data_IF_879631706284
#
_entry.id   IF_879631706284
#
_cell.length_a   1.000
_cell.length_b   1.000
_cell.length_c   1.000
_cell.angle_alpha   90.00
_cell.angle_beta   90.00
_cell.angle_gamma   90.00
#
_symmetry.space_group_name_H-M   'P 1'
#
loop_
_entity.id
_entity.type
_entity.pdbx_description
1 polymer ?
#
# COMPACT_ATOMS: atom_id res chain seq x y z
N UNK A 1 14.38 48.87 -48.88
CA UNK A 1 14.26 48.40 -47.92
C UNK A 1 12.89 47.89 -47.70
N UNK A 2 13.00 46.10 -47.52
CA UNK A 2 13.05 45.79 -46.55
C UNK A 2 11.46 45.26 -46.06
N UNK A 3 10.85 44.36 -46.75
CA UNK A 3 9.92 43.86 -46.20
C UNK A 3 10.09 43.36 -45.07
N UNK A 4 9.30 43.14 -44.18
CA UNK A 4 9.43 42.35 -42.50
C UNK A 4 8.08 41.17 -42.71
N UNK A 5 8.75 40.15 -42.51
CA UNK A 5 7.66 39.09 -42.66
C UNK A 5 7.01 38.42 -41.30
N UNK A 6 5.38 38.24 -41.63
CA UNK A 6 4.28 37.99 -40.77
C UNK A 6 4.90 37.36 -39.34
N UNK A 7 4.25 37.90 -38.21
CA UNK A 7 4.56 37.30 -36.89
C UNK A 7 4.50 35.72 -37.04
N UNK A 8 5.46 34.57 -36.96
CA UNK A 8 4.98 33.26 -36.93
C UNK A 8 4.51 33.15 -35.49
N UNK A 9 3.21 33.23 -35.29
CA UNK A 9 2.17 32.76 -34.04
C UNK A 9 2.78 31.64 -33.53
N UNK A 10 3.81 31.10 -32.85
CA UNK A 10 4.03 30.05 -32.13
C UNK A 10 3.15 29.61 -31.39
N UNK A 11 2.26 28.78 -31.62
CA UNK A 11 1.20 27.45 -31.12
C UNK A 11 2.46 27.20 -30.03
N UNK A 12 2.22 27.39 -28.45
CA UNK A 12 2.74 26.79 -27.50
C UNK A 12 1.66 25.95 -27.01
N UNK A 13 2.21 24.79 -27.66
CA UNK A 13 2.09 23.34 -27.04
C UNK A 13 1.52 23.57 -25.73
N UNK A 14 0.46 23.27 -25.19
CA UNK A 14 0.22 23.86 -23.66
C UNK A 14 0.44 22.22 -22.92
N UNK A 15 2.14 21.95 -22.69
CA UNK A 15 2.19 20.58 -21.82
C UNK A 15 1.08 20.53 -20.84
N UNK A 16 0.31 19.24 -20.82
CA UNK A 16 -0.34 19.37 -20.15
C UNK A 16 0.40 18.39 -19.14
N UNK A 17 0.70 19.00 -17.89
CA UNK A 17 1.31 18.71 -16.76
C UNK A 17 0.83 16.73 -15.95
N UNK A 18 1.91 16.29 -16.35
CA UNK A 18 1.09 14.35 -16.20
C UNK A 18 0.62 14.61 -14.84
N UNK A 19 -0.66 14.30 -14.58
CA UNK A 19 -1.55 14.07 -13.54
C UNK A 19 -1.14 13.57 -12.37
N UNK A 20 -0.71 14.12 -11.17
CA UNK A 20 0.02 13.82 -10.53
C UNK A 20 -0.87 12.83 -9.65
N UNK A 21 0.22 11.01 -9.91
CA UNK A 21 -1.25 10.25 -9.58
C UNK A 21 -0.60 10.04 -8.10
N UNK A 22 -1.83 10.21 -7.05
CA UNK A 22 -1.69 9.99 -5.40
C UNK A 22 -0.91 9.00 -5.69
N UNK A 23 0.05 8.74 -5.09
CA UNK A 23 0.73 7.28 -4.55
C UNK A 23 0.98 7.18 -3.23
N UNK A 24 0.11 7.93 -2.28
CA UNK A 24 0.12 8.23 -0.76
C UNK A 24 -1.02 7.19 -0.19
N UNK A 25 -0.66 6.08 0.43
CA UNK A 25 -1.84 5.91 1.13
C UNK A 25 -1.73 6.21 2.93
N UNK A 26 -2.96 6.33 3.30
CA UNK A 26 -2.58 7.27 4.71
C UNK A 26 -3.48 5.66 5.42
N UNK A 27 -2.50 5.95 6.74
CA UNK A 27 -3.06 4.50 7.95
C UNK A 27 -3.98 5.07 9.05
N UNK A 28 -5.06 4.63 9.97
CA UNK A 28 -5.43 4.94 10.70
C UNK A 28 -4.94 5.85 11.53
N UNK A 29 -3.64 6.10 11.75
CA UNK A 29 -3.16 7.06 12.34
C UNK A 29 -2.58 8.19 11.49
N UNK A 30 -3.17 8.36 10.33
CA UNK A 30 -2.63 9.45 9.33
C UNK A 30 -1.47 9.78 9.35
N UNK A 31 -0.92 8.62 8.89
CA UNK A 31 0.77 8.43 8.92
C UNK A 31 0.46 8.22 7.13
N UNK A 32 1.84 8.99 6.52
CA UNK A 32 1.83 8.45 4.86
C UNK A 32 2.73 7.66 4.34
N UNK A 33 2.47 6.42 3.47
CA UNK A 33 3.07 5.59 3.02
C UNK A 33 3.25 5.88 1.77
N UNK A 34 4.45 5.60 1.14
CA UNK A 34 4.85 6.40 0.00
C UNK A 34 4.49 4.40 -0.85
N UNK A 35 3.60 4.11 -1.90
CA UNK A 35 3.18 3.16 -2.36
C UNK A 35 4.75 2.90 -3.56
N UNK A 36 5.15 3.97 -4.26
CA UNK A 36 6.26 3.54 -5.23
C UNK A 36 7.35 2.70 -4.46
N UNK A 37 7.95 2.76 -3.83
CA UNK A 37 9.10 2.07 -2.62
C UNK A 37 8.84 0.45 -2.43
N UNK A 38 7.69 0.48 -2.74
CA UNK A 38 7.12 -1.52 -2.91
C UNK A 38 8.15 -1.88 -4.38
N UNK A 39 8.82 -2.88 -3.75
CA UNK A 39 9.52 -4.50 -4.94
C UNK A 39 8.19 -4.89 -5.41
N UNK A 40 8.68 -5.41 -6.91
CA UNK A 40 7.61 -5.89 -7.65
C UNK A 40 6.97 -7.32 -6.63
N UNK A 41 7.82 -7.96 -5.54
CA UNK A 41 7.48 -8.91 -4.98
C UNK A 41 6.16 -8.46 -3.75
N UNK A 42 6.58 -7.43 -3.19
CA UNK A 42 5.67 -6.95 -1.68
C UNK A 42 4.17 -5.99 -2.50
N UNK A 43 4.66 -5.73 -3.88
CA UNK A 43 3.29 -4.94 -4.88
C UNK A 43 2.43 -6.50 -4.92
N UNK A 44 3.05 -7.42 -5.10
CA UNK A 44 1.95 -9.03 -5.31
C UNK A 44 1.84 -9.30 -4.38
N UNK A 45 2.07 -9.34 -3.02
CA UNK A 45 1.71 -9.36 -1.63
C UNK A 45 0.51 -8.33 -1.29
N UNK A 46 0.81 -6.81 -1.37
CA UNK A 46 -0.14 -6.04 -1.14
C UNK A 46 -1.58 -6.11 -1.94
N UNK A 47 -1.11 -6.84 -3.26
CA UNK A 47 -2.51 -7.09 -3.82
C UNK A 47 -3.17 -8.37 -3.25
N UNK A 48 -2.79 -9.50 -3.16
CA UNK A 48 -3.64 -10.52 -2.27
C UNK A 48 -4.03 -9.91 -1.37
N UNK A 49 -3.76 -9.28 -0.34
CA UNK A 49 -3.67 -8.83 1.12
C UNK A 49 -5.05 -7.89 0.83
N UNK A 50 -4.77 -7.23 0.05
CA UNK A 50 -6.15 -6.09 -0.39
C UNK A 50 -7.31 -6.97 -1.11
N UNK A 51 -7.06 -8.03 -1.81
CA UNK A 51 -8.37 -8.64 -2.49
C UNK A 51 -9.12 -9.61 -1.11
N UNK A 52 -8.05 -10.34 -0.26
CA UNK A 52 -8.71 -10.81 0.73
C UNK A 52 -9.26 -9.60 2.10
N UNK A 53 -8.84 -8.30 1.99
CA UNK A 53 -9.68 -7.34 2.60
C UNK A 53 -10.99 -6.86 2.15
N UNK A 54 -10.81 -6.51 0.84
CA UNK A 54 -11.99 -6.47 -0.22
C UNK A 54 -13.37 -7.28 0.04
N UNK A 55 -12.59 -8.83 -0.10
CA UNK A 55 -13.41 -9.97 0.80
C UNK A 55 -14.03 -10.13 1.81
N UNK A 56 -13.91 -9.23 2.79
CA UNK A 56 -14.00 -8.99 4.38
C UNK A 56 -13.57 -10.76 5.21
N UNK A 57 -12.61 -11.20 4.43
CA UNK A 57 -12.26 -12.15 4.97
C UNK A 57 -12.15 -12.50 6.72
N UNK A 58 -11.67 -13.34 7.41
CA UNK A 58 -12.19 -13.40 8.85
C UNK A 58 -10.61 -12.74 9.00
N UNK A 59 -10.43 -12.07 10.14
CA UNK A 59 -9.44 -11.33 11.01
C UNK A 59 -8.60 -12.49 11.26
N UNK A 60 -8.82 -13.56 11.93
CA UNK A 60 -7.76 -14.13 12.35
C UNK A 60 -6.87 -15.22 11.12
N UNK A 61 -7.91 -15.43 10.50
CA UNK A 61 -7.27 -16.23 8.95
C UNK A 61 -6.09 -15.15 7.98
N UNK A 62 -6.41 -13.47 8.53
CA UNK A 62 -5.61 -12.58 7.61
C UNK A 62 -4.46 -12.65 8.26
N UNK A 63 -4.43 -12.58 9.45
CA UNK A 63 -3.12 -12.60 10.08
C UNK A 63 -2.05 -13.69 10.59
N UNK A 64 -3.01 -15.05 10.30
CA UNK A 64 -2.24 -15.83 10.20
C UNK A 64 -1.55 -15.86 8.16
N UNK A 65 -2.47 -15.83 7.79
CA UNK A 65 -1.87 -15.88 5.99
C UNK A 65 -0.79 -14.65 5.88
N UNK A 66 -0.41 -13.78 7.08
CA UNK A 66 0.28 -12.66 6.79
C UNK A 66 1.55 -13.46 7.91
N UNK A 67 1.53 -14.44 8.82
CA UNK A 67 2.48 -15.15 9.64
C UNK A 67 3.12 -16.01 8.39
N UNK A 68 2.75 -15.98 7.10
CA UNK A 68 3.19 -17.77 6.50
C UNK A 68 4.83 -17.37 6.01
N UNK A 69 5.39 -18.03 6.00
CA UNK A 69 7.08 -18.07 5.46
C UNK A 69 6.97 -17.15 4.34
N UNK A 70 6.30 -17.24 3.10
CA UNK A 70 6.23 -16.52 2.03
C UNK A 70 5.88 -15.00 2.11
N UNK A 71 4.96 -14.67 2.88
CA UNK A 71 4.34 -13.50 3.23
C UNK A 71 5.86 -12.78 3.87
N UNK A 72 6.33 -13.49 4.91
CA UNK A 72 7.02 -13.03 5.86
C UNK A 72 8.68 -12.65 4.87
N UNK A 73 8.93 -13.55 4.26
CA UNK A 73 10.05 -13.34 3.41
C UNK A 73 10.40 -12.31 2.33
N UNK A 74 8.65 -11.97 2.04
CA UNK A 74 8.21 -11.02 1.29
C UNK A 74 8.33 -9.24 1.99
N UNK A 75 8.26 -9.30 3.66
CA UNK A 75 8.17 -8.12 4.49
C UNK A 75 10.06 -7.87 4.44
N UNK A 76 10.27 -8.96 4.25
CA UNK A 76 12.29 -8.78 4.43
C UNK A 76 12.60 -9.28 5.72
N UNK A 77 11.13 -10.19 6.13
CA UNK A 77 11.57 -10.88 8.10
C UNK A 77 13.15 -11.58 7.98
N UNK A 78 13.70 -11.26 8.97
CA UNK A 78 14.92 -11.84 9.25
C UNK A 78 14.51 -13.36 9.89
N UNK A 79 15.09 -14.02 9.19
CA UNK A 79 15.25 -15.65 9.95
C UNK A 79 15.59 -15.83 11.55
N UNK A 80 14.32 -16.63 12.03
CA UNK A 80 15.08 -16.78 13.58
C UNK A 80 16.17 -18.29 13.31
N UNK A 81 16.99 -18.08 13.07
CA UNK A 81 17.95 -19.30 13.16
C UNK A 81 18.13 -20.14 14.46
N UNK A 82 17.95 -19.78 15.86
CA UNK A 82 17.68 -20.34 16.94
C UNK A 82 16.27 -20.64 17.18
N UNK A 83 15.15 -20.76 16.61
CA UNK A 83 14.05 -21.13 17.01
C UNK A 83 13.53 -22.90 16.32
N UNK A 84 13.80 -23.46 16.06
CA UNK A 84 13.92 -24.71 15.56
C UNK A 84 13.59 -24.44 13.90
N UNK A 85 14.59 -25.91 13.29
CA UNK A 85 14.28 -26.16 12.19
C UNK A 85 14.19 -24.86 10.92
N UNK A 86 14.93 -24.19 10.91
CA UNK A 86 15.43 -23.04 9.67
C UNK A 86 13.81 -22.27 9.33
N UNK A 87 12.45 -22.91 9.90
CA UNK A 87 11.32 -21.54 9.11
C UNK A 87 10.59 -20.94 9.97
N UNK A 88 11.11 -20.18 11.12
CA UNK A 88 10.82 -19.04 11.57
C UNK A 88 11.10 -17.95 11.59
N UNK A 89 10.27 -17.31 11.15
CA UNK A 89 10.78 -15.72 10.51
C UNK A 89 9.99 -14.94 11.74
N UNK A 90 11.18 -14.08 11.89
CA UNK A 90 10.73 -12.47 12.63
C UNK A 90 10.65 -11.83 12.34
N UNK A 91 9.51 -10.50 12.98
CA UNK A 91 9.76 -9.71 12.61
C UNK A 91 10.67 -8.52 13.20
N UNK A 92 12.20 -8.16 12.68
CA UNK A 92 12.97 -7.39 13.64
C UNK A 92 12.71 -5.79 13.35
N UNK A 93 13.32 -4.87 14.18
CA UNK A 93 13.11 -3.72 14.00
C UNK A 93 13.16 -2.83 12.25
N UNK A 94 14.12 -3.58 11.51
CA UNK A 94 14.33 -3.28 10.13
C UNK A 94 12.54 -3.53 9.26
N UNK A 95 12.22 -4.60 9.79
CA UNK A 95 11.00 -5.30 8.50
C UNK A 95 10.21 -4.49 9.21
N UNK A 96 10.07 -4.43 10.81
CA UNK A 96 8.86 -3.03 11.48
C UNK A 96 8.76 -2.23 10.43
N UNK A 97 9.69 -1.13 10.07
CA UNK A 97 9.63 0.10 9.37
C UNK A 97 9.43 -0.03 7.69
N UNK A 98 9.53 -1.25 7.37
CA UNK A 98 9.30 -2.04 5.95
C UNK A 98 7.50 -1.03 5.71
N UNK A 99 7.68 -0.73 4.45
CA UNK A 99 6.46 0.23 3.87
C UNK A 99 5.08 -1.37 3.72
N UNK A 100 5.37 -2.42 3.52
CA UNK A 100 4.83 -3.43 3.47
C UNK A 100 4.26 -3.82 4.52
N UNK A 101 5.18 -3.91 5.49
CA UNK A 101 4.60 -4.41 7.14
C UNK A 101 3.68 -3.39 7.13
N UNK A 102 3.78 -2.26 7.44
CA UNK A 102 3.03 -0.78 7.99
C UNK A 102 1.62 -1.24 7.13
N UNK A 103 1.68 -1.51 6.28
CA UNK A 103 0.49 -1.33 5.30
C UNK A 103 -0.70 -2.80 5.66
N UNK A 104 0.39 -4.06 5.37
CA UNK A 104 -0.89 -5.02 6.10
C UNK A 104 -0.79 -4.64 7.12
N UNK A 105 -0.09 -4.42 8.19
CA UNK A 105 -0.79 -4.29 9.73
C UNK A 105 -2.05 -3.08 10.09
N UNK A 106 -1.69 -2.16 8.59
CA UNK A 106 -3.42 -1.40 8.86
C UNK A 106 -4.18 -1.38 8.04
N UNK A 107 -4.33 -2.75 7.30
CA UNK A 107 -5.47 -3.39 6.40
C UNK A 107 -5.65 -4.45 7.40
N UNK A 108 -5.07 -5.15 8.46
CA UNK A 108 -5.49 -6.13 9.71
C UNK A 108 -6.24 -5.20 10.47
N UNK A 109 -5.97 -3.94 11.37
CA UNK A 109 -6.18 -3.42 11.84
C UNK A 109 -7.60 -3.00 11.62
N UNK A 110 -8.09 -2.37 10.16
CA UNK A 110 -8.85 -2.21 9.63
C UNK A 110 -10.50 -3.10 9.38
N UNK A 111 -9.94 -4.43 9.16
CA UNK A 111 -10.17 -5.49 9.08
C UNK A 111 -10.70 -5.93 10.61
N UNK A 112 -10.25 -5.98 11.69
CA UNK A 112 -9.88 -6.13 13.37
C UNK A 112 -11.27 -5.03 13.56
N UNK A 113 -11.32 -3.65 13.21
CA UNK A 113 -12.71 -2.63 13.45
C UNK A 113 -13.65 -3.22 13.02
N UNK A 114 -13.48 -3.39 11.82
CA UNK A 114 -14.88 -3.59 10.89
C UNK A 114 -15.60 -4.87 11.47
N UNK A 115 -15.09 -6.11 12.32
CA UNK A 115 -15.48 -6.90 12.74
C UNK A 115 -15.36 -7.20 13.80
N UNK A 116 -15.20 -6.23 14.83
CA UNK A 116 -15.58 -5.99 16.10
C UNK A 116 -14.43 -6.35 16.65
N UNK A 117 -13.34 -6.84 16.52
CA UNK A 117 -12.02 -7.29 17.36
C UNK A 117 -11.08 -6.04 18.19
N UNK A 118 -11.38 -5.09 17.32
CA UNK A 118 -10.61 -3.87 17.64
C UNK A 118 -11.66 -2.88 17.96
N UNK A 119 -11.36 -1.96 19.00
CA UNK A 119 -12.12 -0.78 18.88
C UNK A 119 -11.62 0.55 18.35
N UNK A 120 -12.55 1.05 17.41
CA UNK A 120 -11.75 2.53 17.22
C UNK A 120 -11.41 3.33 17.97
N UNK A 121 -10.06 4.24 17.88
CA UNK A 121 -9.32 4.77 18.45
C UNK A 121 -10.07 6.31 18.35
N UNK A 122 -10.20 7.29 19.24
CA UNK A 122 -10.67 8.36 19.24
C UNK A 122 -10.52 9.63 17.90
N UNK A 123 -9.19 9.24 17.69
CA UNK A 123 -8.63 10.47 16.51
C UNK A 123 -7.87 9.00 14.93
N UNK A 124 -9.04 7.95 15.22
CA UNK A 124 -8.86 7.19 13.97
C UNK A 124 -9.10 7.67 12.80
N UNK A 125 -8.62 8.06 11.86
CA UNK A 125 -9.01 8.16 10.14
C UNK A 125 -9.65 6.43 9.61
N UNK A 126 -10.60 5.94 10.15
CA UNK A 126 -11.56 5.02 9.47
C UNK A 126 -11.85 5.57 7.82
N UNK A 127 -12.07 6.63 7.40
CA UNK A 127 -12.49 6.67 6.25
C UNK A 127 -11.43 5.93 5.03
N UNK A 128 -11.66 4.92 4.32
CA UNK A 128 -11.11 4.14 3.36
C UNK A 128 -11.16 4.60 2.24
N UNK A 129 -11.90 5.54 1.93
CA UNK A 129 -12.86 5.80 0.63
C UNK A 129 -11.25 6.25 -0.57
N UNK A 130 -10.25 6.94 0.04
CA UNK A 130 -9.22 7.42 -0.83
C UNK A 130 -8.30 6.39 -0.90
N UNK A 131 -8.13 5.90 0.04
CA UNK A 131 -6.80 4.60 -0.04
C UNK A 131 -7.56 3.40 -1.11
N UNK A 132 -9.06 3.10 -0.94
CA UNK A 132 -9.03 2.17 -1.91
C UNK A 132 -9.29 3.14 -3.75
N UNK A 133 -9.27 3.78 -3.84
CA UNK A 133 -8.99 4.87 -4.78
C UNK A 133 -7.13 4.52 -5.49
N UNK A 134 -6.81 5.11 -3.97
CA UNK A 134 -5.38 4.72 -4.11
C UNK A 134 -4.65 3.32 -4.52
N UNK A 135 -5.13 2.43 -3.56
CA UNK A 135 -4.84 0.82 -4.18
C UNK A 135 -5.11 0.38 -5.29
N UNK A 136 -6.72 0.70 -5.58
CA UNK A 136 -7.34 0.20 -7.22
C UNK A 136 -5.90 0.57 -8.07
N UNK A 137 -6.01 1.78 -8.07
CA UNK A 137 -5.07 2.56 -9.22
C UNK A 137 -3.62 1.89 -9.26
N UNK A 138 -3.21 1.71 -7.98
CA UNK A 138 -1.33 1.85 -7.80
C UNK A 138 -1.63 -0.16 -8.29
N UNK A 139 -2.43 -0.75 -8.14
CA UNK A 139 -2.12 -2.02 -8.10
C UNK A 139 -2.97 -2.32 -9.68
N UNK A 140 -3.61 -1.51 -10.45
CA UNK A 140 -4.22 -1.93 -11.74
C UNK A 140 -5.63 -2.63 -11.27
N UNK A 141 -6.38 -2.26 -10.59
CA UNK A 141 -7.36 -3.35 -10.44
C UNK A 141 -8.46 -2.16 -11.33
N UNK A 142 -9.12 -3.00 -11.65
CA UNK A 142 -10.53 -2.47 -12.55
C UNK A 142 -11.52 -1.24 -11.62
N UNK A 143 -11.74 0.01 -12.08
CA UNK A 143 -12.91 0.44 -11.62
C UNK A 143 -13.82 0.03 -11.79
N UNK A 144 -14.63 -0.95 -11.20
CA UNK A 144 -16.05 -2.04 -10.73
C UNK A 144 -17.28 -0.64 -11.21
#
# INVERSE_FOLDING_TARGET
MRICPEDAVAKKRKHKKPATTCHYYTTLQDEKLDLKKLNKRQRQLLRKFYELYQENCDYVDFVTRAGSNDSQKAIDASVCDNCGNGDHYWIDQKASKEIIYRLLNDLADRLAIKQGFLRKGRNSNTDFNENEKVLKKFLRLGSG
#
